data_IF_875436243267
#
_entry.id   IF_875436243267
#
_cell.length_a   1.000
_cell.length_b   1.000
_cell.length_c   1.000
_cell.angle_alpha   90.00
_cell.angle_beta   90.00
_cell.angle_gamma   90.00
#
_symmetry.space_group_name_H-M   'P 1'
#
loop_
_entity.id
_entity.type
_entity.pdbx_description
1 polymer ?
#
# COMPACT_ATOMS: atom_id res chain seq x y z
N UNK A 1 -10.19 -22.00 42.45
CA UNK A 1 -10.28 -20.56 42.06
C UNK A 1 -11.36 -19.70 41.90
N UNK A 2 -12.08 -18.79 42.29
CA UNK A 2 -13.44 -17.60 42.86
C UNK A 2 -14.13 -17.56 41.33
N UNK A 3 -15.20 -17.86 41.10
CA UNK A 3 -15.88 -17.11 39.66
C UNK A 3 -15.55 -15.48 39.76
N UNK A 4 -14.99 -14.76 40.70
CA UNK A 4 -14.92 -13.46 41.16
C UNK A 4 -13.84 -12.96 40.60
N UNK A 5 -12.66 -14.04 40.99
CA UNK A 5 -11.30 -14.04 40.79
C UNK A 5 -11.09 -13.90 39.01
N UNK A 6 -11.97 -14.98 38.23
CA UNK A 6 -11.87 -15.23 36.60
C UNK A 6 -12.63 -14.07 35.80
N UNK A 7 -13.60 -13.34 36.58
CA UNK A 7 -14.11 -12.38 36.17
C UNK A 7 -13.10 -10.96 36.03
N UNK A 8 -12.48 -11.32 37.11
CA UNK A 8 -11.67 -9.94 37.54
C UNK A 8 -10.27 -10.00 36.75
N UNK A 9 -9.85 -11.47 36.10
CA UNK A 9 -8.64 -11.87 35.13
C UNK A 9 -9.23 -11.35 33.89
N UNK A 10 -10.23 -11.86 33.43
CA UNK A 10 -10.92 -11.59 32.07
C UNK A 10 -11.34 -9.99 32.23
N UNK A 11 -11.81 -9.25 33.14
CA UNK A 11 -11.13 -7.50 32.93
C UNK A 11 -10.32 -7.33 32.71
N UNK A 12 -9.28 -7.61 33.52
CA UNK A 12 -7.46 -6.87 33.41
C UNK A 12 -7.21 -7.29 31.94
N UNK A 13 -7.66 -8.46 31.44
CA UNK A 13 -7.21 -8.81 30.22
C UNK A 13 -8.16 -8.55 28.59
N UNK A 14 -8.92 -7.62 29.03
CA UNK A 14 -9.80 -6.90 27.96
C UNK A 14 -9.15 -5.46 27.98
N UNK A 15 -8.43 -4.80 29.39
CA UNK A 15 -7.68 -3.81 29.48
C UNK A 15 -6.92 -2.86 28.92
N UNK A 16 -6.65 -4.09 29.11
CA UNK A 16 -4.54 -4.81 28.40
C UNK A 16 -4.58 -4.97 26.95
N UNK A 17 -5.95 -5.53 26.36
CA UNK A 17 -6.19 -5.96 25.09
C UNK A 17 -6.61 -4.55 24.18
N UNK A 18 -7.49 -4.14 24.95
CA UNK A 18 -7.67 -2.82 23.97
C UNK A 18 -6.77 -2.05 23.53
N UNK A 19 -6.44 -1.50 24.31
CA UNK A 19 -4.74 -0.45 24.06
C UNK A 19 -4.64 -1.16 22.41
N UNK A 20 -3.81 -1.92 23.08
CA UNK A 20 -2.50 -2.98 21.84
C UNK A 20 -3.66 -3.20 20.40
N UNK A 21 -4.86 -3.37 20.81
CA UNK A 21 -5.97 -3.38 19.44
C UNK A 21 -5.79 -2.19 18.72
N UNK A 22 -6.14 -1.38 19.15
CA UNK A 22 -6.63 0.02 18.77
C UNK A 22 -5.03 0.93 18.75
N UNK A 23 -4.18 0.36 18.86
CA UNK A 23 -2.59 0.72 18.52
C UNK A 23 -2.08 -0.12 17.46
N UNK A 24 -2.63 -1.49 16.85
CA UNK A 24 -2.70 -2.41 15.74
C UNK A 24 -3.89 -1.75 14.69
N UNK A 25 -4.91 -1.30 14.92
CA UNK A 25 -5.72 -0.28 13.93
C UNK A 25 -5.29 0.83 13.55
N UNK A 26 -4.76 1.65 14.17
CA UNK A 26 -4.51 2.75 14.04
C UNK A 26 -2.92 3.15 13.10
N UNK A 27 -2.28 1.73 13.60
CA UNK A 27 -0.90 1.26 12.89
C UNK A 27 -1.72 1.13 11.56
N UNK A 28 -2.61 -0.11 10.74
CA UNK A 28 -2.69 -0.55 9.82
C UNK A 28 -3.56 0.72 8.93
N UNK A 29 -4.42 1.35 9.80
CA UNK A 29 -4.67 2.98 8.95
C UNK A 29 -4.17 3.60 8.74
N UNK A 30 -2.91 3.83 8.98
CA UNK A 30 -1.90 4.53 8.75
C UNK A 30 -0.98 4.13 7.50
N UNK A 31 -0.42 3.20 7.62
CA UNK A 31 -0.54 2.43 6.39
C UNK A 31 -1.42 2.32 5.05
N UNK A 32 -2.49 2.15 5.48
CA UNK A 32 -3.44 2.13 4.39
C UNK A 32 -3.98 3.35 3.73
N UNK A 33 -3.57 4.19 4.46
CA UNK A 33 -4.23 5.81 4.13
C UNK A 33 -3.12 5.83 3.02
N UNK A 34 -1.92 5.08 2.45
CA UNK A 34 -1.10 5.40 0.79
C UNK A 34 -2.79 5.11 -0.10
N UNK A 35 -3.16 6.01 -0.44
CA UNK A 35 -4.23 5.97 -1.33
C UNK A 35 -3.68 5.20 -2.56
N UNK A 36 -2.87 4.13 -2.43
CA UNK A 36 -2.29 3.06 -4.02
C UNK A 36 -2.43 1.45 -3.27
N UNK A 37 -2.61 1.33 -1.60
CA UNK A 37 -2.76 0.02 -1.45
C UNK A 37 -3.51 -1.03 -2.14
N UNK A 38 -4.38 -0.61 -2.22
CA UNK A 38 -6.12 -1.59 -2.51
C UNK A 38 -5.72 -2.34 -4.13
N UNK A 39 -5.12 -1.52 -4.56
CA UNK A 39 -5.25 -1.93 -6.14
C UNK A 39 -3.31 -2.34 -6.61
N UNK A 40 -2.51 -1.75 -5.49
CA UNK A 40 -1.15 -2.10 -6.29
C UNK A 40 -0.77 -0.74 -7.28
N UNK A 41 -1.79 -0.56 -7.80
CA UNK A 41 -1.26 0.62 -8.89
C UNK A 41 -1.17 2.13 -8.38
N UNK A 42 0.12 2.96 -8.90
CA UNK A 42 1.12 3.48 -8.69
C UNK A 42 0.82 4.60 -9.96
N UNK A 43 -0.24 6.26 -9.84
CA UNK A 43 0.21 7.06 -10.23
C UNK A 43 1.27 7.14 -11.36
N UNK A 44 1.38 7.65 -11.85
CA UNK A 44 2.93 7.65 -13.22
C UNK A 44 3.45 9.10 -12.74
N UNK A 45 2.66 9.93 -12.20
CA UNK A 45 3.26 11.31 -11.42
C UNK A 45 4.21 11.05 -9.78
N UNK A 46 3.52 10.15 -9.21
CA UNK A 46 4.12 9.43 -8.21
C UNK A 46 5.13 8.37 -8.48
N UNK A 47 5.12 7.70 -9.35
CA UNK A 47 6.28 7.19 -9.69
C UNK A 47 7.43 7.80 -10.16
N UNK A 48 7.36 8.61 -11.33
CA UNK A 48 8.17 9.77 -10.63
C UNK A 48 8.93 10.62 -10.27
N UNK A 49 7.93 10.75 -9.32
CA UNK A 49 8.42 11.39 -7.79
C UNK A 49 9.35 10.73 -6.79
N UNK A 50 8.66 9.44 -6.62
CA UNK A 50 9.24 8.58 -5.44
C UNK A 50 10.92 7.94 -6.57
N UNK A 51 10.80 7.85 -7.62
CA UNK A 51 12.29 7.65 -8.32
C UNK A 51 12.83 8.17 -8.54
N UNK A 52 12.64 9.66 -8.58
CA UNK A 52 13.32 10.80 -8.57
C UNK A 52 14.08 10.39 -10.21
N UNK A 53 12.73 10.49 -11.40
CA UNK A 53 13.01 10.23 -12.81
C UNK A 53 12.11 10.86 -13.66
N UNK A 54 12.44 11.38 -14.92
CA UNK A 54 12.09 12.11 -15.93
C UNK A 54 10.95 10.99 -16.85
N UNK A 55 10.19 11.76 -17.40
CA UNK A 55 8.72 10.93 -18.29
C UNK A 55 9.95 10.38 -19.43
N UNK A 56 11.04 10.76 -19.95
CA UNK A 56 11.56 10.27 -20.97
C UNK A 56 12.25 8.74 -20.28
N UNK A 57 12.73 8.66 -19.13
CA UNK A 57 13.28 7.44 -18.33
C UNK A 57 12.10 6.17 -18.57
N UNK A 58 11.05 6.57 -18.24
CA UNK A 58 9.56 5.82 -17.83
C UNK A 58 9.03 5.60 -19.66
N UNK A 59 9.30 6.19 -20.15
CA UNK A 59 9.14 6.07 -21.64
C UNK A 59 9.87 4.88 -22.21
N UNK A 60 11.03 5.36 -21.80
CA UNK A 60 12.28 4.36 -22.45
C UNK A 60 11.61 2.70 -21.36
N UNK A 61 11.50 2.95 -20.50
CA UNK A 61 11.14 1.49 -19.89
C UNK A 61 10.28 0.81 -20.57
N UNK A 62 8.93 1.56 -20.87
CA UNK A 62 8.02 0.82 -21.81
C UNK A 62 8.39 0.27 -22.78
N UNK A 63 9.30 0.79 -23.92
CA UNK A 63 9.94 0.31 -24.70
C UNK A 63 10.75 -1.25 -24.21
N UNK A 64 11.01 -1.04 -22.95
CA UNK A 64 11.80 -2.50 -22.80
C UNK A 64 11.10 -3.16 -21.75
N UNK A 65 9.29 -3.26 -22.13
CA UNK A 65 8.68 -4.20 -21.33
C UNK A 65 8.23 -4.31 -20.42
N UNK A 66 8.45 -2.47 -19.72
CA UNK A 66 7.61 -1.78 -18.37
C UNK A 66 5.99 -1.75 -19.04
N UNK A 67 5.45 -2.59 -18.46
CA UNK A 67 3.59 -2.11 -18.51
C UNK A 67 3.09 -1.32 -17.75
N UNK A 68 2.01 -0.59 -18.77
CA UNK A 68 1.21 0.70 -18.79
C UNK A 68 -0.46 0.16 -18.49
N UNK A 69 -0.88 0.16 -17.39
CA UNK A 69 -2.45 0.46 -17.01
C UNK A 69 -3.04 1.58 -17.76
N UNK A 70 -3.91 1.60 -18.20
CA UNK A 70 -4.74 2.80 -18.07
C UNK A 70 -5.92 2.08 -17.97
N UNK A 71 -7.30 3.40 -17.63
CA UNK A 71 -8.48 3.26 -17.39
C UNK A 71 -9.33 3.16 -18.54
N UNK A 72 -10.54 2.26 -18.77
CA UNK A 72 -10.97 1.99 -20.21
C UNK A 72 -12.39 2.92 -20.27
N UNK A 73 -11.73 3.71 -19.51
CA UNK A 73 -12.45 5.49 -19.98
C UNK A 73 -11.79 6.36 -20.54
N UNK A 74 -12.53 6.68 -21.70
CA UNK A 74 -12.08 7.41 -23.06
C UNK A 74 -11.41 9.19 -22.94
N UNK A 75 -12.07 9.44 -21.76
CA UNK A 75 -11.75 10.70 -21.21
C UNK A 75 -10.77 10.63 -19.85
N UNK A 76 -9.87 9.37 -19.64
CA UNK A 76 -8.81 9.98 -18.57
C UNK A 76 -7.26 9.45 -19.38
N UNK A 77 -7.02 10.27 -19.49
CA UNK A 77 -5.13 10.23 -20.22
C UNK A 77 -4.24 9.79 -18.75
N UNK A 78 -5.07 9.11 -17.53
CA UNK A 78 -4.26 8.68 -16.84
C UNK A 78 -3.56 7.19 -16.68
N UNK A 79 -2.48 7.08 -16.33
CA UNK A 79 -1.70 6.28 -16.15
C UNK A 79 -0.65 5.97 -14.80
N UNK A 80 -1.28 4.26 -15.13
CA UNK A 80 -0.84 3.72 -13.86
C UNK A 80 0.07 2.33 -14.18
N UNK A 81 0.65 2.20 -12.78
CA UNK A 81 1.73 1.44 -12.94
C UNK A 81 1.36 0.17 -11.60
N UNK A 82 1.78 -1.08 -11.98
CA UNK A 82 1.90 -1.83 -11.26
C UNK A 82 3.17 -2.00 -9.69
N UNK A 83 3.17 -1.87 -8.59
CA UNK A 83 3.95 -1.65 -7.91
C UNK A 83 5.26 -2.90 -7.94
N UNK A 84 4.79 -4.06 -7.96
CA UNK A 84 5.45 -5.34 -8.25
C UNK A 84 6.48 -5.17 -9.32
N UNK A 85 5.38 -5.11 -10.75
CA UNK A 85 5.92 -4.91 -11.82
C UNK A 85 7.42 -3.97 -11.89
N UNK A 86 6.99 -2.55 -11.59
CA UNK A 86 8.33 -1.73 -11.06
C UNK A 86 9.56 -2.25 -10.85
N UNK A 87 9.28 -2.99 -9.52
CA UNK A 87 10.08 -3.62 -8.50
C UNK A 87 10.89 -4.64 -9.52
N UNK A 88 10.23 -5.69 -10.00
CA UNK A 88 10.67 -6.85 -11.03
C UNK A 88 11.58 -6.32 -11.55
N UNK A 89 10.88 -5.33 -12.78
CA UNK A 89 11.92 -4.62 -14.03
C UNK A 89 12.86 -4.07 -13.42
N UNK A 90 12.98 -2.87 -12.55
CA UNK A 90 14.05 -2.53 -11.59
C UNK A 90 15.59 -3.45 -11.30
N UNK A 91 15.12 -5.05 -10.75
CA UNK A 91 15.61 -5.85 -10.30
C UNK A 91 16.31 -6.87 -11.75
N UNK A 92 15.84 -6.95 -12.51
CA UNK A 92 16.29 -7.38 -14.06
C UNK A 92 17.68 -6.63 -14.19
N UNK A 93 18.66 -7.66 -13.77
CA UNK A 93 20.26 -7.17 -14.02
C UNK A 93 20.77 -7.89 -15.58
#
# INVERSE_FOLDING_TARGET
>A
MNIFDKEFIKSLAREITRPILEAIQDFIKRQDNNEHSQTGLIPQDVVLKELDIDWGTLKTWRKKGLKKYEPPIEKTRKVYYDKDEIRKFLSLK
#
